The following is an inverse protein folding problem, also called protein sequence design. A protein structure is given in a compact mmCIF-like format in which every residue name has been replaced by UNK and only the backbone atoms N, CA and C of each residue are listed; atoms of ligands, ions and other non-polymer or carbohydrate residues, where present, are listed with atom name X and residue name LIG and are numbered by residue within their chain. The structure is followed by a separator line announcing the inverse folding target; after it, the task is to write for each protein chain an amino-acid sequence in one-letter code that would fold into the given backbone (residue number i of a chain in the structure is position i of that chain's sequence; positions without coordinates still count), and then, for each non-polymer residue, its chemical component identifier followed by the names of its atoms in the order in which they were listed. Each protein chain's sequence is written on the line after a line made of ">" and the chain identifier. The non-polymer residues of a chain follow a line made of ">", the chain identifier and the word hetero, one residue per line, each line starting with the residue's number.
data_IF_159637952121
#
_entry.id   IF_159637952121
#
_cell.length_a   1.000
_cell.length_b   1.000
_cell.length_c   1.000
_cell.angle_alpha   90.00
_cell.angle_beta   90.00
_cell.angle_gamma   90.00
#
_symmetry.space_group_name_H-M   'P 1'
#
loop_
_entity.id
_entity.type
_entity.pdbx_description
1 polymer ?
#
# COMPACT_ATOMS: atom_id res chain seq x y z
N UNK A 1 12.42 13.44 -8.68
CA UNK A 1 12.06 13.21 -10.23
C UNK A 1 11.86 14.22 -11.50
N UNK A 2 13.21 14.41 -12.29
CA UNK A 2 12.91 15.60 -13.10
C UNK A 2 11.68 15.47 -14.45
N UNK A 3 10.83 16.34 -14.50
CA UNK A 3 10.38 16.37 -15.90
C UNK A 3 9.03 14.72 -16.04
N UNK A 4 8.24 14.28 -15.21
CA UNK A 4 7.63 13.22 -15.94
C UNK A 4 6.68 13.84 -16.12
N UNK A 5 6.10 13.88 -16.99
CA UNK A 5 4.58 14.05 -18.00
C UNK A 5 5.05 13.77 -19.63
N UNK A 6 4.66 12.49 -19.41
CA UNK A 6 4.43 11.99 -21.19
C UNK A 6 2.92 11.95 -21.31
N UNK A 7 2.07 12.06 -20.01
CA UNK A 7 0.89 12.07 -20.33
C UNK A 7 0.45 13.03 -19.00
N UNK A 8 -0.97 13.76 -18.49
CA UNK A 8 -0.85 14.14 -17.17
C UNK A 8 -2.74 14.19 -17.21
N UNK A 9 -3.39 13.41 -16.64
CA UNK A 9 -4.93 13.25 -16.40
C UNK A 9 -5.54 13.80 -14.88
N UNK A 10 -5.99 14.82 -14.74
CA UNK A 10 -6.41 15.71 -13.94
C UNK A 10 -7.73 15.94 -13.47
N UNK A 11 -8.60 15.38 -12.97
CA UNK A 11 -9.92 15.33 -12.28
C UNK A 11 -9.55 15.35 -10.67
N UNK A 12 -9.28 16.10 -9.79
CA UNK A 12 -9.05 16.14 -8.72
C UNK A 12 -10.38 16.87 -7.47
N UNK A 13 -11.37 17.43 -8.19
CA UNK A 13 -11.96 18.23 -7.59
C UNK A 13 -13.67 17.36 -8.17
N UNK A 14 -13.57 15.92 -8.51
CA UNK A 14 -14.59 15.05 -9.09
C UNK A 14 -14.63 13.79 -7.76
N UNK A 15 -16.16 13.76 -8.02
CA UNK A 15 -16.99 12.58 -6.76
C UNK A 15 -17.34 11.50 -8.27
N UNK A 16 -16.45 10.31 -8.07
CA UNK A 16 -16.90 9.23 -9.43
C UNK A 16 -18.05 7.98 -8.45
N UNK A 17 -19.15 7.93 -8.29
CA UNK A 17 -19.45 7.23 -8.07
C UNK A 17 -19.51 5.21 -8.89
N UNK A 18 -18.88 4.62 -8.44
CA UNK A 18 -18.83 2.98 -9.32
C UNK A 18 -20.39 2.29 -8.26
N UNK A 19 -21.06 1.93 -9.26
CA UNK A 19 -22.42 1.33 -8.68
C UNK A 19 -22.53 -0.11 -8.74
N UNK A 20 -21.21 -0.88 -9.67
CA UNK A 20 -21.73 -2.15 -10.07
C UNK A 20 -20.94 -3.10 -8.89
N UNK A 21 -21.58 -4.08 -9.11
CA UNK A 21 -21.26 -4.74 -7.96
C UNK A 21 -19.96 -5.82 -8.36
N UNK A 22 -19.63 -5.32 -9.72
CA UNK A 22 -18.18 -6.51 -9.81
C UNK A 22 -17.35 -5.96 -10.56
N UNK A 23 -16.06 -6.04 -10.79
CA UNK A 23 -15.02 -5.40 -11.24
C UNK A 23 -14.72 -3.98 -11.21
N UNK A 24 -13.60 -3.21 -11.32
CA UNK A 24 -12.40 -1.93 -10.88
C UNK A 24 -13.35 -0.91 -11.08
N UNK A 25 -13.51 0.01 -10.16
CA UNK A 25 -14.32 1.56 -10.86
C UNK A 25 -13.25 2.35 -11.98
N UNK A 26 -11.74 2.08 -11.04
CA UNK A 26 -10.83 2.53 -12.60
C UNK A 26 -9.41 1.76 -12.66
N UNK A 27 -9.58 1.11 -14.23
CA UNK A 27 -8.25 0.59 -14.56
C UNK A 27 -7.36 1.52 -15.20
N UNK A 28 -6.15 1.39 -14.66
CA UNK A 28 -5.03 2.07 -14.87
C UNK A 28 -4.42 1.14 -15.50
N UNK A 29 -4.04 0.92 -16.50
CA UNK A 29 -3.29 -0.36 -17.68
C UNK A 29 -1.74 0.42 -18.09
N UNK A 30 -1.06 0.18 -17.49
CA UNK A 30 0.51 0.73 -17.82
C UNK A 30 0.69 2.06 -17.18
N UNK A 31 1.49 2.38 -16.71
CA UNK A 31 2.24 3.85 -16.05
C UNK A 31 3.58 4.50 -16.31
N UNK A 32 3.53 4.63 -17.71
CA UNK A 32 5.22 4.97 -17.82
C UNK A 32 4.87 6.49 -17.87
N UNK A 33 5.73 7.50 -16.94
CA UNK A 33 6.11 8.96 -16.66
C UNK A 33 4.49 9.68 -16.60
N UNK A 34 3.94 9.01 -16.21
CA UNK A 34 2.36 9.35 -16.22
C UNK A 34 1.64 10.40 -14.72
N UNK A 35 1.16 11.48 -14.53
CA UNK A 35 0.34 11.79 -13.90
C UNK A 35 -1.10 11.26 -13.75
N UNK A 36 -1.58 10.87 -12.61
CA UNK A 36 -2.97 10.48 -12.45
C UNK A 36 -3.22 11.05 -11.25
N UNK A 37 -4.44 12.41 -11.38
CA UNK A 37 -4.83 13.36 -10.09
C UNK A 37 -6.06 13.16 -9.87
N UNK A 38 -6.49 12.32 -9.40
CA UNK A 38 -7.90 11.80 -9.20
C UNK A 38 -8.56 12.44 -7.71
N UNK A 39 -10.23 12.73 -8.24
CA UNK A 39 -11.24 12.76 -7.03
C UNK A 39 -11.45 11.90 -5.80
N UNK A 40 -12.42 11.84 -5.35
CA UNK A 40 -13.00 10.73 -4.71
C UNK A 40 -14.01 9.24 -5.25
N UNK A 41 -13.60 8.38 -4.89
CA UNK A 41 -13.99 7.21 -5.92
C UNK A 41 -14.80 6.82 -4.88
N UNK A 42 -16.14 6.24 -5.24
CA UNK A 42 -17.39 5.33 -4.18
C UNK A 42 -17.33 4.41 -4.93
N UNK A 43 -16.85 3.43 -4.05
CA UNK A 43 -17.23 2.12 -4.74
C UNK A 43 -17.75 0.41 -4.15
N UNK A 44 -19.28 0.34 -4.68
CA UNK A 44 -19.62 -0.69 -4.13
C UNK A 44 -19.83 -2.11 -4.54
N UNK A 45 -18.65 -2.20 -5.41
CA UNK A 45 -17.91 -3.51 -6.26
C UNK A 45 -16.96 -4.50 -5.49
N UNK A 46 -16.94 -5.83 -5.40
CA UNK A 46 -16.14 -6.61 -5.11
C UNK A 46 -14.50 -6.46 -5.69
N UNK A 47 -14.32 -5.93 -7.00
CA UNK A 47 -13.31 -5.50 -7.42
C UNK A 47 -12.58 -4.32 -6.54
N UNK A 48 -11.57 -3.57 -7.06
CA UNK A 48 -10.73 -2.42 -6.80
C UNK A 48 -11.16 -1.19 -7.32
N UNK A 49 -11.10 0.11 -6.30
CA UNK A 49 -11.43 1.57 -6.41
C UNK A 49 -10.39 1.78 -7.70
N UNK A 50 -9.34 1.42 -7.15
CA UNK A 50 -8.31 1.66 -8.40
C UNK A 50 -7.54 0.51 -8.81
N UNK A 51 -7.18 -0.33 -9.56
CA UNK A 51 -6.91 -1.44 -9.88
C UNK A 51 -5.21 -0.59 -11.23
N UNK A 52 -4.36 -1.03 -10.39
CA UNK A 52 -3.19 -0.26 -11.27
C UNK A 52 -2.21 -1.73 -11.72
N UNK A 53 -2.38 -1.98 -13.08
CA UNK A 53 -2.44 -3.60 -13.59
C UNK A 53 -0.97 -2.56 -14.91
N UNK A 54 -0.67 -3.87 -15.93
CA UNK A 54 0.61 -3.39 -17.58
C UNK A 54 -0.60 -3.94 -18.07
N UNK A 55 -1.73 -4.94 -17.90
CA UNK A 55 -2.53 -5.42 -18.80
C UNK A 55 -4.13 -4.80 -19.07
N UNK A 56 -4.19 -4.33 -19.90
CA UNK A 56 -6.03 -4.66 -20.01
C UNK A 56 -6.58 -5.63 -20.40
N UNK A 57 -7.36 -6.26 -19.36
CA UNK A 57 -8.61 -7.29 -19.16
C UNK A 57 -8.53 -7.47 -20.46
N UNK A 58 -8.11 -8.65 -21.23
CA UNK A 58 -8.48 -9.52 -22.70
C UNK A 58 -6.59 -9.44 -23.33
N UNK A 59 -5.71 -8.95 -23.08
CA UNK A 59 -4.50 -8.74 -23.70
C UNK A 59 -3.44 -9.75 -22.74
N UNK A 60 -4.02 -10.85 -22.23
CA UNK A 60 -3.22 -11.62 -20.98
C UNK A 60 -2.10 -12.52 -21.93
N UNK A 61 -1.53 -12.63 -23.06
CA UNK A 61 -0.94 -12.93 -23.46
C UNK A 61 0.35 -12.47 -24.66
N UNK A 62 0.65 -11.03 -24.41
CA UNK A 62 1.19 -10.51 -26.10
C UNK A 62 2.29 -9.52 -24.84
N UNK A 63 3.21 -9.91 -25.03
CA UNK A 63 4.43 -9.15 -24.22
C UNK A 63 4.58 -8.10 -25.26
N UNK A 64 4.25 -7.91 -26.20
CA UNK A 64 4.26 -6.04 -26.48
C UNK A 64 3.32 -5.37 -26.38
N UNK A 65 1.91 -5.79 -25.61
CA UNK A 65 1.34 -4.83 -24.86
C UNK A 65 1.63 -4.33 -23.76
N UNK A 66 2.62 -5.30 -23.47
CA UNK A 66 2.82 -4.98 -21.85
C UNK A 66 3.99 -3.69 -21.47
N UNK A 67 2.84 -2.85 -21.00
CA UNK A 67 3.64 -1.47 -20.82
C UNK A 67 4.01 -1.17 -18.97
N UNK A 68 5.44 -0.58 -19.42
CA UNK A 68 5.89 -1.18 -17.81
C UNK A 68 5.22 0.18 -16.83
N UNK A 69 4.76 -0.23 -15.39
CA UNK A 69 4.19 0.68 -14.39
C UNK A 69 5.51 0.78 -14.02
N UNK A 70 6.00 2.61 -14.45
CA UNK A 70 7.25 3.22 -13.98
C UNK A 70 7.32 4.44 -14.13
N UNK A 71 8.35 5.12 -12.71
CA UNK A 71 8.23 6.75 -12.77
C UNK A 71 6.84 7.41 -12.76
N UNK A 72 6.00 6.93 -12.30
CA UNK A 72 4.52 7.47 -12.19
C UNK A 72 3.99 8.38 -11.16
N UNK A 73 3.27 9.23 -11.52
CA UNK A 73 2.28 9.46 -9.82
C UNK A 73 0.66 9.13 -10.15
N UNK A 74 0.58 8.90 -8.97
CA UNK A 74 -0.80 8.58 -8.50
C UNK A 74 -1.45 8.97 -7.44
N UNK A 75 -2.24 10.14 -7.44
CA UNK A 75 -2.87 10.91 -6.53
C UNK A 75 -4.22 10.49 -6.71
N UNK A 76 -4.57 10.89 -4.83
CA UNK A 76 -6.62 10.46 -4.66
C UNK A 76 -6.44 11.55 -3.68
N UNK A 77 -7.97 12.01 -3.99
CA UNK A 77 -8.72 12.78 -2.87
C UNK A 77 -9.33 11.78 -1.59
N UNK A 78 -10.12 10.92 -2.56
CA UNK A 78 -10.43 9.37 -1.27
C UNK A 78 -10.96 8.35 -2.12
N UNK A 79 -10.78 6.74 -1.37
CA UNK A 79 -11.45 5.64 -2.05
C UNK A 79 -12.33 5.47 -0.74
N UNK A 80 -13.95 5.21 -1.12
CA UNK A 80 -14.79 4.90 -0.16
C UNK A 80 -15.33 3.51 -0.49
N UNK A 81 -15.13 2.59 0.35
CA UNK A 81 -15.70 1.07 -0.04
C UNK A 81 -16.95 1.13 0.82
N UNK A 82 -18.23 0.51 0.21
CA UNK A 82 -18.87 0.20 0.61
C UNK A 82 -19.49 -1.25 1.27
N UNK A 83 -19.50 -1.55 2.47
CA UNK A 83 -20.26 -3.05 3.52
C UNK A 83 -18.56 -3.48 3.51
N UNK A 84 -17.64 -2.91 3.57
CA UNK A 84 -16.30 -3.38 3.61
C UNK A 84 -15.96 -5.07 2.89
N UNK A 85 -16.75 -4.86 1.04
CA UNK A 85 -16.04 -4.84 0.11
C UNK A 85 -15.02 -4.56 -0.86
N UNK A 86 -14.27 -5.18 -1.53
CA UNK A 86 -13.64 -5.19 -2.56
C UNK A 86 -12.22 -4.93 -1.87
N UNK A 87 -11.27 -4.22 -2.36
CA UNK A 87 -9.80 -3.18 -2.69
C UNK A 87 -10.01 -1.69 -2.97
N UNK A 88 -9.51 -0.84 -1.71
CA UNK A 88 -9.23 0.50 -2.43
C UNK A 88 -8.27 0.64 -3.58
N UNK A 89 -6.98 0.64 -3.24
CA UNK A 89 -5.99 0.78 -3.97
C UNK A 89 -5.20 -0.80 -4.26
N UNK A 90 -5.58 -1.52 -5.40
CA UNK A 90 -4.76 -2.51 -5.91
C UNK A 90 -3.73 -2.51 -6.86
N UNK A 91 -2.07 -2.80 -6.44
CA UNK A 91 -1.16 -3.11 -7.15
C UNK A 91 -0.90 -3.91 -7.61
N UNK A 92 -1.81 -4.23 -9.14
CA UNK A 92 -1.52 -6.09 -9.23
C UNK A 92 -0.13 -6.72 -10.31
N UNK A 93 0.36 -6.76 -9.60
CA UNK A 93 1.76 -7.08 -10.30
C UNK A 93 2.14 -8.58 -10.42
N UNK A 94 0.60 -9.54 -10.57
CA UNK A 94 0.55 -10.72 -11.08
C UNK A 94 1.19 -10.67 -12.36
N UNK A 95 0.79 -10.02 -13.15
CA UNK A 95 1.22 -10.16 -14.48
C UNK A 95 3.22 -9.51 -14.93
N UNK A 96 3.74 -10.17 -15.79
CA UNK A 96 5.36 -10.01 -16.03
C UNK A 96 5.79 -8.40 -16.51
N UNK A 97 6.91 -7.91 -16.07
CA UNK A 97 7.21 -6.39 -16.24
C UNK A 97 7.51 -5.19 -15.50
N UNK A 98 7.02 -5.55 -13.82
CA UNK A 98 7.05 -4.45 -12.89
C UNK A 98 6.70 -3.52 -12.74
N UNK A 99 6.11 -3.16 -11.42
CA UNK A 99 5.24 -2.13 -10.80
C UNK A 99 6.33 -1.51 -9.83
N UNK A 100 7.45 -0.58 -10.36
CA UNK A 100 8.42 -0.13 -9.87
C UNK A 100 8.44 1.94 -10.11
N UNK A 101 9.39 2.43 -8.92
CA UNK A 101 9.47 3.66 -8.76
C UNK A 101 8.31 4.24 -8.75
N UNK A 102 7.18 4.15 -8.55
CA UNK A 102 6.09 4.73 -8.33
C UNK A 102 5.83 5.64 -6.97
N UNK A 103 5.20 6.98 -6.83
CA UNK A 103 5.00 7.47 -5.95
C UNK A 103 3.22 7.27 -5.64
N UNK A 104 1.96 6.68 -5.09
CA UNK A 104 1.20 6.72 -4.40
C UNK A 104 0.49 7.50 -3.46
N UNK A 105 -0.61 8.72 -3.55
CA UNK A 105 -0.56 9.22 -2.32
C UNK A 105 -2.22 9.38 -2.42
N UNK A 106 -2.82 9.84 -1.60
CA UNK A 106 -3.78 9.64 -1.16
C UNK A 106 -4.52 10.14 0.65
N UNK A 107 -5.93 10.66 0.66
CA UNK A 107 -6.15 11.06 1.71
C UNK A 107 -7.12 10.55 2.66
N UNK A 108 -7.78 9.40 1.69
CA UNK A 108 -8.57 8.80 2.46
C UNK A 108 -8.75 7.51 2.01
N UNK A 109 -8.89 6.33 2.57
CA UNK A 109 -9.15 4.90 2.13
C UNK A 109 -9.74 4.35 3.24
N UNK A 110 -11.08 4.12 3.14
CA UNK A 110 -12.20 3.44 3.83
C UNK A 110 -13.13 2.48 3.77
N UNK A 111 -13.56 1.45 4.61
CA UNK A 111 -14.68 0.72 4.25
C UNK A 111 -14.59 -0.11 3.45
N UNK A 112 -13.38 -0.91 3.08
CA UNK A 112 -12.93 -1.80 1.98
C UNK A 112 -12.62 -2.99 2.88
N UNK A 113 -12.80 -4.17 1.81
CA UNK A 113 -12.20 -5.59 2.80
C UNK A 113 -10.93 -5.58 2.88
N UNK A 114 -10.07 -4.37 1.53
CA UNK A 114 -8.45 -4.45 1.73
C UNK A 114 -8.19 -2.95 1.53
N UNK A 115 -7.72 -2.22 2.66
CA UNK A 115 -7.29 -0.74 1.73
C UNK A 115 -6.68 -0.81 0.96
N UNK A 116 -5.13 -1.09 1.28
CA UNK A 116 -4.20 -1.11 0.13
C UNK A 116 -3.84 -2.75 -0.24
N UNK A 117 -3.45 -2.57 -1.11
CA UNK A 117 -3.20 -4.39 -1.74
C UNK A 117 -1.97 -4.52 -2.68
N UNK A 118 -0.71 -4.71 -2.55
CA UNK A 118 0.40 -5.04 -3.44
C UNK A 118 0.05 -6.68 -3.78
N UNK A 119 0.32 -7.09 -5.00
CA UNK A 119 0.10 -8.42 -5.08
C UNK A 119 1.71 -9.13 -5.52
N UNK A 120 2.20 -10.19 -5.14
CA UNK A 120 3.23 -11.09 -5.73
C UNK A 120 3.44 -10.45 -7.08
N UNK A 121 4.73 -10.64 -7.31
CA UNK A 121 5.21 -10.07 -8.91
C UNK A 121 5.08 -11.63 -9.35
N UNK A 122 5.29 -11.57 -10.79
CA UNK A 122 5.44 -12.68 -11.86
C UNK A 122 6.61 -13.10 -11.91
N UNK A 123 6.77 -14.34 -11.96
CA UNK A 123 8.25 -15.13 -12.13
C UNK A 123 9.38 -13.81 -13.84
N UNK A 124 10.27 -13.37 -13.24
CA UNK A 124 11.16 -12.31 -13.94
C UNK A 124 10.21 -10.91 -13.88
N UNK A 125 9.89 -10.44 -12.90
CA UNK A 125 8.97 -8.84 -12.62
C UNK A 125 9.16 -8.83 -10.87
N UNK A 126 9.11 -7.40 -10.54
CA UNK A 126 9.73 -7.18 -9.30
C UNK A 126 8.77 -5.79 -8.96
N UNK A 127 7.81 -5.58 -7.26
CA UNK A 127 7.60 -4.68 -7.47
C UNK A 127 8.06 -3.85 -6.41
N UNK A 128 8.96 -2.81 -6.59
CA UNK A 128 10.29 -2.29 -5.98
C UNK A 128 9.85 -0.67 -6.44
N UNK A 129 10.55 -0.42 -5.09
CA UNK A 129 10.99 0.91 -5.13
C UNK A 129 10.04 2.04 -4.53
N UNK A 130 9.08 1.36 -4.74
CA UNK A 130 7.51 2.51 -4.78
C UNK A 130 7.64 3.33 -3.13
N UNK A 131 7.04 4.50 -3.19
CA UNK A 131 6.65 5.25 -2.55
C UNK A 131 5.11 5.40 -1.76
N UNK A 132 4.33 4.88 -1.03
CA UNK A 132 3.63 5.29 -0.30
C UNK A 132 3.27 5.85 0.22
N UNK A 133 2.18 6.92 0.65
CA UNK A 133 2.11 8.33 1.19
C UNK A 133 0.27 8.40 1.55
N UNK A 134 0.29 7.77 2.52
CA UNK A 134 -1.43 7.76 3.25
C UNK A 134 -1.78 8.20 3.96
N UNK A 135 -2.56 9.29 3.96
CA UNK A 135 -3.20 10.22 5.31
C UNK A 135 -3.70 9.80 6.70
N UNK A 136 -4.66 8.35 5.74
CA UNK A 136 -5.64 7.56 6.32
C UNK A 136 -6.16 6.08 5.60
N UNK A 137 -6.00 5.09 6.12
CA UNK A 137 -6.07 4.07 5.87
C UNK A 137 -7.00 3.36 7.29
N UNK A 138 -8.67 3.29 7.36
CA UNK A 138 -9.35 2.70 8.28
C UNK A 138 -10.78 2.01 7.73
N UNK A 139 -11.23 1.43 9.05
CA UNK A 139 -12.65 0.78 8.85
C UNK A 139 -12.17 -0.77 7.47
N UNK A 140 -11.53 -0.79 7.36
CA UNK A 140 -10.96 -1.61 6.23
C UNK A 140 -10.50 -3.06 7.42
N UNK A 141 -10.70 -4.36 6.60
CA UNK A 141 -10.50 -5.55 7.47
C UNK A 141 -9.06 -5.97 7.50
N UNK A 142 -8.27 -5.20 6.57
CA UNK A 142 -6.84 -5.11 5.93
C UNK A 142 -6.76 -4.10 5.56
N UNK A 143 -5.97 -3.19 6.71
CA UNK A 143 -5.58 -1.37 5.75
C UNK A 143 -4.75 -1.12 4.84
N UNK A 144 -3.73 -2.04 5.11
CA UNK A 144 -2.56 -2.10 3.99
C UNK A 144 -2.20 -4.00 4.27
N UNK A 145 -1.84 -4.25 2.73
CA UNK A 145 -1.22 -5.88 2.74
C UNK A 145 -0.59 -5.89 1.48
N UNK A 146 0.51 -6.56 2.28
CA UNK A 146 1.34 -6.33 0.87
C UNK A 146 2.09 -8.49 0.77
N UNK A 147 1.86 -8.56 -0.23
CA UNK A 147 1.81 -10.26 -0.72
C UNK A 147 3.01 -10.64 -0.91
N UNK A 148 3.29 -11.53 -0.79
CA UNK A 148 4.73 -12.22 -0.49
C UNK A 148 5.80 -11.88 -1.90
N UNK A 149 6.95 -12.46 -2.37
CA UNK A 149 7.73 -12.77 -3.35
C UNK A 149 8.06 -11.98 -3.83
N UNK A 150 9.12 -11.20 -4.22
CA UNK A 150 9.38 -9.80 -5.16
C UNK A 150 8.97 -8.71 -4.97
N UNK A 151 7.73 -8.54 -4.28
CA UNK A 151 7.71 -7.14 -3.11
C UNK A 151 9.00 -6.60 -2.36
N UNK A 152 9.75 -5.65 -2.87
CA UNK A 152 11.04 -5.53 -1.92
C UNK A 152 10.98 -4.08 -2.50
N UNK A 153 11.80 -3.06 -1.59
CA UNK A 153 12.17 -1.58 -1.28
C UNK A 153 11.20 -0.86 -1.19
N UNK A 154 10.05 -0.96 -0.92
CA UNK A 154 9.08 -0.13 -1.16
C UNK A 154 8.67 0.66 0.28
N UNK A 155 8.79 2.38 0.29
CA UNK A 155 8.45 2.70 1.32
C UNK A 155 7.02 3.28 2.09
N UNK A 156 6.79 3.25 3.02
CA UNK A 156 5.20 3.50 2.84
C UNK A 156 5.26 4.37 4.37
N UNK A 157 4.90 5.73 4.44
CA UNK A 157 4.18 6.63 5.33
C UNK A 157 2.27 6.64 5.24
N UNK A 158 1.99 5.87 6.61
CA UNK A 158 0.98 5.67 6.71
C UNK A 158 0.22 5.96 7.80
N UNK A 159 -1.30 6.35 7.96
CA UNK A 159 -1.94 6.73 9.25
C UNK A 159 -2.68 5.76 8.85
N UNK A 160 -2.79 4.07 10.07
CA UNK A 160 -3.77 3.35 9.40
C UNK A 160 -4.71 3.36 10.82
N UNK A 161 -6.06 2.72 10.62
CA UNK A 161 -6.68 2.44 11.99
C UNK A 161 -7.56 1.23 12.14
N UNK A 162 -7.51 -0.16 12.31
CA UNK A 162 -8.06 -0.98 12.27
C UNK A 162 -8.98 -1.64 13.54
N UNK A 163 -10.20 -0.88 13.08
CA UNK A 163 -11.17 -0.71 13.95
C UNK A 163 -12.12 -1.62 13.69
N UNK A 164 -12.07 -2.03 12.41
CA UNK A 164 -13.31 -3.22 12.37
C UNK A 164 -12.56 -4.42 12.84
N UNK A 165 -13.60 -5.60 13.78
CA UNK A 165 -13.27 -6.56 14.21
C UNK A 165 -12.47 -7.54 13.63
N UNK A 166 -11.51 -8.22 14.33
CA UNK A 166 -10.34 -8.97 13.90
C UNK A 166 -9.47 -8.21 12.41
N UNK A 167 -9.61 -7.35 12.62
CA UNK A 167 -9.05 -6.40 11.38
C UNK A 167 -7.51 -6.73 12.05
N UNK A 168 -6.70 -6.57 10.97
CA UNK A 168 -5.12 -5.89 10.39
C UNK A 168 -5.01 -5.04 10.11
N UNK A 169 -3.82 -4.15 10.50
CA UNK A 169 -3.73 -2.53 10.52
C UNK A 169 -2.44 -2.86 9.61
N UNK A 170 -1.70 -3.65 9.30
CA UNK A 170 -0.49 -3.62 8.51
C UNK A 170 -0.08 -5.51 8.44
N UNK A 171 -0.47 -6.09 7.17
CA UNK A 171 0.33 -7.27 7.30
C UNK A 171 1.13 -7.14 5.86
N UNK A 172 2.64 -7.50 5.69
CA UNK A 172 3.24 -7.76 4.81
C UNK A 172 3.98 -8.99 5.13
N UNK A 173 4.34 -9.40 3.77
CA UNK A 173 5.61 -10.86 3.51
C UNK A 173 6.80 -9.99 2.76
N UNK A 174 6.70 -8.91 2.73
CA UNK A 174 7.87 -7.91 1.91
C UNK A 174 9.40 -8.50 2.19
N UNK A 175 10.47 -8.55 1.61
CA UNK A 175 11.71 -8.47 2.43
C UNK A 175 12.62 -7.74 2.44
N UNK A 176 12.25 -6.51 1.94
CA UNK A 176 13.09 -5.04 2.04
C UNK A 176 11.51 -4.18 2.15
N UNK A 177 11.37 -3.53 3.03
CA UNK A 177 10.72 -2.54 3.40
C UNK A 177 10.67 -1.64 4.40
N UNK A 178 10.54 -0.53 4.11
CA UNK A 178 10.38 0.80 5.13
C UNK A 178 8.97 1.41 5.80
N UNK A 179 9.08 1.67 6.67
CA UNK A 179 7.29 1.90 7.05
C UNK A 179 7.49 2.80 8.67
N UNK A 180 6.73 4.01 8.00
CA UNK A 180 6.62 4.46 8.74
C UNK A 180 5.42 5.13 9.11
N UNK A 181 4.74 4.43 10.51
CA UNK A 181 3.37 3.98 10.74
C UNK A 181 2.66 5.64 12.14
N UNK A 182 2.04 5.18 11.55
CA UNK A 182 0.33 5.81 12.64
C UNK A 182 -0.40 5.12 12.61
N UNK A 183 -0.51 4.78 14.25
CA UNK A 183 -1.72 3.91 14.50
C UNK A 183 -3.24 4.75 15.09
N UNK A 184 -4.20 4.50 14.64
CA UNK A 184 -5.01 4.98 15.29
C UNK A 184 -5.67 4.26 16.07
N UNK A 185 -5.97 5.01 17.22
CA UNK A 185 -6.37 4.34 18.68
C UNK A 185 -7.79 4.10 18.89
N UNK A 186 -8.59 3.77 18.35
CA UNK A 186 -9.83 3.91 18.44
C UNK A 186 -10.65 2.82 19.14
N UNK A 187 -10.04 1.58 18.98
CA UNK A 187 -10.19 0.12 19.65
C UNK A 187 -9.40 -1.35 20.10
N UNK A 188 -8.14 -0.81 20.82
CA UNK A 188 -7.32 -1.73 20.68
C UNK A 188 -7.65 -2.68 22.15
N UNK A 189 -9.04 -4.05 21.39
CA UNK A 189 -9.64 -4.28 22.88
C UNK A 189 -8.45 -6.03 22.69
N UNK A 190 -7.67 -5.73 21.96
CA UNK A 190 -6.53 -7.08 21.97
C UNK A 190 -7.04 -7.94 20.93
N UNK A 191 -8.14 -8.04 19.98
CA UNK A 191 -8.89 -8.94 19.25
C UNK A 191 -8.44 -8.40 17.86
N UNK A 192 -7.78 -7.06 17.33
CA UNK A 192 -7.48 -6.64 16.30
C UNK A 192 -5.70 -6.76 16.40
N UNK A 193 -4.90 -7.26 15.35
CA UNK A 193 -3.87 -7.09 15.29
C UNK A 193 -3.34 -5.96 14.37
N UNK A 194 -2.28 -4.91 15.32
CA UNK A 194 -1.71 -4.09 14.55
C UNK A 194 -0.74 -4.50 13.60
N UNK A 195 0.08 -5.59 13.60
CA UNK A 195 0.85 -6.09 12.48
C UNK A 195 0.73 -7.52 12.90
N UNK A 196 0.83 -7.94 11.05
CA UNK A 196 1.21 -9.49 10.47
C UNK A 196 2.44 -9.69 10.15
N UNK A 197 3.13 -10.11 10.67
CA UNK A 197 4.34 -10.47 9.58
C UNK A 197 4.28 -11.92 9.11
N UNK A 198 4.10 -11.87 7.77
CA UNK A 198 3.84 -13.25 7.12
C UNK A 198 4.73 -14.41 6.57
N UNK A 199 4.90 -15.46 6.47
CA UNK A 199 6.47 -16.33 5.97
C UNK A 199 6.46 -15.52 4.90
N UNK A 200 7.92 -15.24 4.77
CA UNK A 200 8.77 -13.91 3.69
C UNK A 200 9.73 -12.99 3.97
N UNK A 201 8.72 -12.57 4.52
CA UNK A 201 8.93 -10.96 5.49
C UNK A 201 10.44 -11.25 6.20
N UNK A 202 11.24 -10.42 5.26
CA UNK A 202 12.56 -10.18 6.11
C UNK A 202 13.06 -8.74 6.31
N UNK A 203 14.40 -8.33 7.03
CA UNK A 203 14.49 -6.57 6.95
C UNK A 203 13.66 -6.19 6.54
N UNK A 204 13.04 -6.19 7.27
CA UNK A 204 11.92 -4.37 7.20
C UNK A 204 12.13 -3.77 8.36
N UNK A 205 12.29 -2.52 8.63
CA UNK A 205 12.35 -1.72 9.45
C UNK A 205 11.03 -1.06 9.54
N UNK A 206 10.70 -0.60 10.40
CA UNK A 206 8.66 -0.29 10.76
C UNK A 206 9.11 0.14 12.09
N UNK A 207 8.74 1.65 12.02
CA UNK A 207 8.67 2.72 13.10
C UNK A 207 7.12 2.52 13.17
N UNK A 208 7.05 2.80 14.59
CA UNK A 208 5.36 2.53 14.22
C UNK A 208 5.56 3.73 15.99
N UNK A 209 3.98 4.38 15.85
CA UNK A 209 3.26 5.30 16.95
C UNK A 209 1.99 5.33 16.85
N UNK A 210 1.24 5.12 17.95
CA UNK A 210 2.35 5.16 19.36
C UNK A 210 3.06 3.75 19.31
N UNK A 211 4.03 3.55 20.33
CA UNK A 211 4.92 2.52 20.70
C UNK A 211 4.32 1.36 20.29
N UNK A 212 4.80 0.24 19.47
CA UNK A 212 4.43 -1.18 19.19
C UNK A 212 4.31 -1.82 20.29
N UNK A 213 4.99 -1.62 21.76
CA UNK A 213 4.61 -2.57 22.67
C UNK A 213 3.06 -2.01 23.21
N UNK A 214 2.24 -1.00 22.79
CA UNK A 214 0.90 -1.24 23.07
C UNK A 214 0.05 -1.61 22.20
N UNK A 215 0.40 -2.60 21.50
CA UNK A 215 -0.27 -3.22 19.84
C UNK A 215 0.28 -4.73 19.96
N UNK A 216 -0.84 -5.10 19.83
CA UNK A 216 -0.81 -6.81 18.80
C UNK A 216 0.31 -6.87 17.94
N UNK A 217 1.35 -7.85 17.55
CA UNK A 217 1.60 -8.00 17.21
C UNK A 217 1.88 -9.78 16.68
N UNK A 218 1.54 -10.23 15.12
CA UNK A 218 1.82 -11.52 15.01
C UNK A 218 3.23 -11.69 14.21
N UNK A 219 4.40 -12.74 14.45
CA UNK A 219 5.28 -12.91 13.33
C UNK A 219 5.62 -13.96 13.17
N UNK A 220 5.29 -14.25 11.77
CA UNK A 220 5.59 -15.78 11.21
C UNK A 220 6.62 -15.68 10.23
N UNK A 221 7.50 -14.55 10.10
CA UNK A 221 8.39 -14.60 8.99
C UNK A 221 9.71 -15.38 9.25
N UNK A 222 9.91 -15.89 9.76
CA UNK A 222 10.45 -16.87 10.59
C UNK A 222 12.20 -16.30 10.30
N UNK A 223 12.16 -14.90 10.50
CA UNK A 223 13.32 -14.97 10.40
C UNK A 223 13.40 -13.42 11.41
N UNK A 224 14.87 -13.76 12.09
CA UNK A 224 14.95 -12.57 13.22
C UNK A 224 15.34 -10.72 12.93
N UNK A 225 15.64 -10.96 11.35
CA UNK A 225 16.07 -9.61 10.61
C UNK A 225 14.68 -8.31 10.80
N UNK A 226 13.71 -8.53 11.35
CA UNK A 226 12.81 -7.68 11.38
C UNK A 226 12.78 -6.39 11.94
N UNK A 227 12.85 -5.55 12.16
CA UNK A 227 13.14 -4.57 13.11
C UNK A 227 11.76 -3.63 13.87
N UNK A 228 11.75 -3.34 14.76
CA UNK A 228 10.47 -2.80 15.24
C UNK A 228 10.60 -1.53 15.93
N UNK A 229 10.28 -0.15 15.66
CA UNK A 229 11.29 0.71 16.57
C UNK A 229 9.58 2.04 17.07
N UNK A 230 10.14 2.02 18.35
CA UNK A 230 9.08 3.10 18.67
C UNK A 230 9.93 4.85 18.40
N UNK A 231 9.15 5.72 18.11
CA UNK A 231 9.51 7.61 18.30
C UNK A 231 11.07 7.48 19.50
N UNK A 232 10.49 7.28 20.17
CA UNK A 232 11.42 7.10 21.58
C UNK A 232 13.20 6.40 21.49
N UNK A 233 12.73 4.73 20.91
CA UNK A 233 13.86 4.27 20.74
C UNK A 233 14.41 4.53 19.35
N UNK A 234 13.83 5.26 18.36
CA UNK A 234 14.87 5.81 17.36
C UNK A 234 15.54 7.36 17.23
N UNK A 235 14.75 7.80 18.23
CA UNK A 235 15.31 9.02 19.14
C UNK A 235 16.87 8.40 19.76
N UNK A 236 16.74 7.57 20.30
CA UNK A 236 17.93 6.72 20.95
C UNK A 236 19.02 6.56 20.13
N UNK A 237 18.61 5.40 19.17
CA UNK A 237 19.28 4.78 18.81
C UNK A 237 20.18 6.32 17.62
N UNK A 238 19.71 7.17 17.47
CA UNK A 238 19.96 8.21 16.64
C UNK A 238 20.78 8.91 17.27
N UNK A 239 20.84 9.53 18.60
CA UNK A 239 21.39 10.06 19.88
C UNK A 239 22.69 9.40 20.01
N UNK A 240 22.74 7.91 19.98
CA UNK A 240 23.74 7.11 19.85
C UNK A 240 24.22 6.81 18.95
N UNK A 241 24.06 6.90 17.71
CA UNK A 241 25.36 6.44 16.50
C UNK A 241 25.23 8.01 15.86
N UNK A 242 24.55 8.96 16.38
CA UNK A 242 25.04 10.26 15.98
C UNK A 242 26.81 10.05 16.43
N UNK A 243 27.98 10.48 15.69
CA UNK A 243 29.04 10.88 16.24
C UNK A 243 29.63 12.02 17.15
N UNK A 244 30.21 11.44 18.47
CA UNK A 244 30.40 13.14 19.26
C UNK A 244 31.06 14.02 18.31
N UNK A 245 30.73 14.95 17.60
CA UNK A 245 30.91 16.35 17.01
C UNK A 245 32.01 16.68 17.74
N UNK A 246 33.58 16.14 17.40
CA UNK A 246 34.20 17.08 18.18
C UNK A 246 34.83 18.42 16.79
#
# INVERSE_FOLDING_TARGET
>A
MPDAANCVIDVQGTYFRYAAKTGDAILIPGMLRCRYHLGTIESHSDGAAIRVTRTLDGDLGDPAHQTPGQMSVLTFTGLIGQQHRGTGLLLDNAQPGGITVNRFIGTDIAGFHTGVRVTDASAGSKCDTNYFWFHFICECHTCSYESGHRVDSNVWSVNVDATVNQGTAIRTSTRYGRWDVIMGTYHFEGQNLAILLDPGAAHNIITMHPPPEKFAHRNRGGNETIVLLSAPRLKQLLQTIAPATR
#
